data_IF_057661561311
#
_entry.id   IF_057661561311
#
_cell.length_a   1.000
_cell.length_b   1.000
_cell.length_c   1.000
_cell.angle_alpha   90.00
_cell.angle_beta   90.00
_cell.angle_gamma   90.00
#
_symmetry.space_group_name_H-M   'P 1'
#
loop_
_entity.id
_entity.type
_entity.pdbx_description
1 polymer ?
#
# COMPACT_ATOMS: atom_id res chain seq x y z
N UNK A 1 -21.93 27.54 4.83
CA UNK A 1 -22.03 27.51 5.75
C UNK A 1 -20.61 26.85 6.17
N UNK A 2 -20.34 27.99 6.57
CA UNK A 2 -18.17 27.80 6.90
C UNK A 2 -18.13 26.42 8.40
N UNK A 3 -17.23 26.24 8.64
CA UNK A 3 -16.47 25.70 10.01
C UNK A 3 -14.83 26.06 9.49
N UNK A 4 -14.31 26.61 9.82
CA UNK A 4 -13.11 26.90 9.79
C UNK A 4 -12.20 26.40 11.15
N UNK A 5 -11.71 25.65 10.55
CA UNK A 5 -10.32 24.72 11.58
C UNK A 5 -8.97 25.33 11.73
N UNK A 6 -9.04 26.20 12.89
CA UNK A 6 -7.54 26.94 13.09
C UNK A 6 -6.00 26.29 12.75
N UNK A 7 -5.24 26.95 12.33
CA UNK A 7 -3.86 26.54 12.51
C UNK A 7 -3.41 26.85 13.73
N UNK A 8 -2.97 25.49 14.41
CA UNK A 8 -2.98 25.36 15.59
C UNK A 8 -1.23 24.91 15.65
N UNK A 9 -0.35 26.07 15.29
CA UNK A 9 0.91 26.18 15.84
C UNK A 9 1.79 25.17 16.28
N UNK A 10 2.90 24.58 15.37
CA UNK A 10 4.23 23.64 16.02
C UNK A 10 4.35 24.60 17.30
N UNK A 11 4.55 23.24 18.54
CA UNK A 11 4.43 23.40 19.86
C UNK A 11 6.03 22.71 19.93
N UNK A 12 7.00 23.45 20.29
CA UNK A 12 8.84 23.12 20.43
C UNK A 12 8.68 21.92 21.84
N UNK A 13 9.19 20.63 21.97
CA UNK A 13 9.31 19.70 23.01
C UNK A 13 10.79 20.24 23.42
N UNK A 14 10.62 21.16 24.65
CA UNK A 14 11.96 21.07 25.10
C UNK A 14 12.55 19.82 25.77
N UNK A 15 13.70 19.74 25.78
CA UNK A 15 14.27 18.72 26.58
C UNK A 15 16.17 18.86 26.82
N UNK A 16 16.27 19.80 27.72
CA UNK A 16 17.77 19.92 28.07
C UNK A 16 17.72 19.43 29.48
N UNK A 17 18.92 18.55 29.64
CA UNK A 17 19.62 18.14 30.92
C UNK A 17 20.58 17.11 30.42
N UNK A 18 21.71 17.19 30.43
CA UNK A 18 22.80 16.23 30.33
C UNK A 18 23.33 15.21 31.74
N UNK A 19 23.30 13.91 31.02
CA UNK A 19 24.77 13.61 31.36
C UNK A 19 25.20 11.97 31.13
N UNK A 20 26.00 11.68 30.42
CA UNK A 20 27.32 10.81 30.64
C UNK A 20 26.98 9.02 30.83
N UNK A 21 27.30 8.26 29.62
CA UNK A 21 27.87 6.99 29.34
C UNK A 21 28.09 6.47 28.04
N UNK A 22 29.12 6.25 27.45
CA UNK A 22 29.34 5.76 26.37
C UNK A 22 28.38 4.53 25.44
N UNK A 23 27.76 4.74 24.34
CA UNK A 23 27.86 4.22 23.31
C UNK A 23 28.21 4.54 22.15
N UNK A 24 28.84 4.75 21.16
CA UNK A 24 28.60 5.29 19.92
C UNK A 24 27.58 4.59 18.96
N UNK A 25 26.27 4.93 18.90
CA UNK A 25 25.05 4.69 18.55
C UNK A 25 25.12 4.90 17.34
N UNK A 26 25.52 4.70 16.06
CA UNK A 26 25.60 5.12 14.58
C UNK A 26 24.29 6.05 14.72
N UNK A 27 24.04 6.88 14.41
CA UNK A 27 23.17 7.96 14.47
C UNK A 27 21.81 7.72 12.88
N UNK A 28 21.34 6.61 12.99
CA UNK A 28 20.86 6.33 12.04
C UNK A 28 19.75 7.41 11.62
N UNK A 29 20.59 8.27 10.56
CA UNK A 29 19.69 9.58 9.95
C UNK A 29 18.18 9.40 9.27
N UNK A 30 17.09 8.94 10.39
CA UNK A 30 15.75 8.31 10.74
C UNK A 30 15.12 9.82 9.21
N UNK A 31 15.50 10.16 7.85
CA UNK A 31 14.99 10.85 7.01
C UNK A 31 13.30 11.01 7.22
N UNK A 32 12.48 11.78 7.66
CA UNK A 32 11.04 11.65 7.19
C UNK A 32 10.66 11.46 5.77
N UNK A 33 10.46 10.60 5.73
CA UNK A 33 9.93 10.35 4.33
C UNK A 33 9.37 11.10 3.83
N UNK A 34 9.12 11.68 2.48
CA UNK A 34 8.92 12.83 1.97
C UNK A 34 7.23 12.10 0.76
N UNK A 35 6.43 12.68 0.62
CA UNK A 35 5.60 12.25 -0.55
C UNK A 35 5.93 12.33 -1.81
N UNK A 36 5.71 11.65 -2.83
CA UNK A 36 6.18 11.80 -4.24
C UNK A 36 5.40 12.28 -4.69
N UNK A 37 3.96 12.77 -4.61
CA UNK A 37 2.87 13.04 -5.62
C UNK A 37 2.99 14.57 -5.48
N UNK A 38 2.06 15.51 -6.23
CA UNK A 38 2.07 16.71 -6.09
C UNK A 38 1.18 17.16 -5.23
N UNK A 39 1.63 18.18 -4.64
CA UNK A 39 0.50 19.17 -3.19
C UNK A 39 -0.98 19.40 -4.14
N UNK A 40 -1.10 19.85 -5.71
CA UNK A 40 -1.99 20.10 -6.31
C UNK A 40 -2.42 19.12 -6.90
N UNK A 41 -2.19 17.70 -7.28
CA UNK A 41 -2.67 16.69 -7.32
C UNK A 41 -3.50 16.05 -6.19
N UNK A 42 -2.83 16.11 -4.90
CA UNK A 42 -3.19 15.93 -3.26
C UNK A 42 -4.41 16.27 -3.18
N UNK A 43 -4.39 17.86 -3.41
CA UNK A 43 -5.49 18.81 -3.15
C UNK A 43 -6.79 18.65 -3.99
N UNK A 44 -6.51 18.00 -5.54
CA UNK A 44 -8.02 17.28 -5.78
C UNK A 44 -8.10 16.12 -5.60
N UNK A 45 -7.60 15.08 -5.12
CA UNK A 45 -8.31 14.12 -4.47
C UNK A 45 -9.29 13.94 -3.21
N UNK A 46 -9.11 15.62 -2.55
CA UNK A 46 -9.76 15.20 -1.64
C UNK A 46 -10.78 16.06 -1.44
N UNK A 47 -10.90 16.46 -3.15
CA UNK A 47 -12.58 17.18 -3.30
C UNK A 47 -13.22 15.89 -4.17
N UNK A 48 -12.71 14.99 -4.90
CA UNK A 48 -13.24 14.22 -5.52
C UNK A 48 -14.77 13.19 -4.77
N UNK A 49 -15.36 12.84 -5.20
CA UNK A 49 -16.73 12.23 -3.97
C UNK A 49 -15.78 10.73 -4.05
N UNK A 50 -16.26 10.38 -2.68
CA UNK A 50 -15.71 8.96 -1.84
C UNK A 50 -16.26 7.97 -3.70
N UNK A 51 -17.27 7.57 -4.03
CA UNK A 51 -17.74 6.61 -4.73
C UNK A 51 -17.10 7.33 -6.27
N UNK A 52 -16.50 7.82 -6.55
CA UNK A 52 -15.64 8.20 -7.68
C UNK A 52 -13.94 8.12 -7.71
N UNK A 53 -13.82 7.66 -6.38
CA UNK A 53 -11.93 8.26 -6.15
C UNK A 53 -11.35 7.19 -6.93
N UNK A 54 -12.00 5.85 -7.03
CA UNK A 54 -11.37 4.65 -7.62
C UNK A 54 -11.42 5.42 -9.08
N UNK A 55 -12.73 5.83 -10.05
CA UNK A 55 -12.66 6.13 -11.10
C UNK A 55 -11.86 7.05 -11.59
N UNK A 56 -11.97 8.07 -11.20
CA UNK A 56 -11.47 9.37 -11.17
C UNK A 56 -9.25 9.12 -10.72
N UNK A 57 -9.30 9.04 -9.90
CA UNK A 57 -8.08 9.26 -8.83
C UNK A 57 -7.16 7.88 -9.54
N UNK A 58 -7.71 6.64 -9.28
CA UNK A 58 -6.58 5.46 -9.84
C UNK A 58 -6.84 5.36 -11.27
N UNK A 59 -7.99 5.47 -12.18
CA UNK A 59 -8.10 4.97 -13.22
C UNK A 59 -9.43 3.99 -13.47
N UNK A 60 -10.06 3.85 -12.35
CA UNK A 60 -11.52 3.08 -12.40
C UNK A 60 -11.14 1.16 -13.01
N UNK A 61 -11.51 0.67 -13.86
CA UNK A 61 -11.36 -0.57 -14.46
C UNK A 61 -9.72 -0.81 -15.07
N UNK A 62 -9.50 0.42 -15.60
CA UNK A 62 -7.96 0.69 -16.18
C UNK A 62 -7.07 0.69 -15.19
N UNK A 63 -7.07 0.90 -13.53
CA UNK A 63 -6.35 0.86 -12.74
C UNK A 63 -5.12 -0.08 -13.06
N UNK A 64 -3.72 1.29 -12.66
CA UNK A 64 -2.66 0.62 -13.51
C UNK A 64 -2.11 -0.26 -12.09
N UNK A 65 -2.48 -0.52 -10.89
CA UNK A 65 -1.99 -1.34 -9.87
C UNK A 65 -2.71 -2.90 -10.35
N UNK A 66 -3.49 -2.64 -11.17
CA UNK A 66 -4.43 -3.89 -11.10
C UNK A 66 -4.16 -4.96 -12.31
N UNK A 67 -3.32 -4.19 -13.22
CA UNK A 67 -2.53 -4.54 -14.41
C UNK A 67 -0.95 -4.62 -14.82
N UNK A 68 -0.49 -5.98 -14.28
CA UNK A 68 0.87 -6.69 -14.37
C UNK A 68 1.39 -5.96 -16.03
N UNK A 69 0.82 -5.77 -16.60
CA UNK A 69 1.27 -5.14 -17.93
C UNK A 69 2.25 -4.12 -17.80
N UNK A 70 1.82 -2.90 -16.81
CA UNK A 70 2.12 -1.93 -16.29
C UNK A 70 3.52 -1.28 -15.70
N UNK A 71 4.16 -2.97 -15.02
CA UNK A 71 5.34 -2.95 -14.31
C UNK A 71 6.07 -3.62 -15.27
N UNK A 72 7.94 -2.79 -15.16
CA UNK A 72 8.34 -3.95 -14.98
C UNK A 72 8.97 -5.23 -14.48
N UNK A 73 10.08 -5.74 -14.78
CA UNK A 73 10.29 -7.09 -14.07
C UNK A 73 11.03 -6.79 -12.88
N UNK A 74 11.26 -5.38 -12.87
CA UNK A 74 12.10 -4.81 -11.52
C UNK A 74 11.02 -4.78 -10.83
N UNK A 75 9.96 -4.18 -11.04
CA UNK A 75 8.53 -3.49 -10.01
C UNK A 75 7.69 -4.52 -9.70
N UNK A 76 7.94 -5.70 -10.12
CA UNK A 76 7.39 -7.18 -9.36
C UNK A 76 8.34 -8.09 -9.35
N UNK A 77 8.53 -7.85 -7.50
CA UNK A 77 9.21 -8.77 -6.93
C UNK A 77 8.60 -10.25 -6.82
N UNK A 78 7.16 -10.18 -6.89
CA UNK A 78 6.52 -11.20 -6.93
C UNK A 78 5.98 -10.89 -8.36
N UNK A 79 6.10 -11.47 -9.44
CA UNK A 79 5.48 -11.90 -10.56
C UNK A 79 4.33 -11.78 -10.83
N UNK A 80 3.32 -10.97 -11.18
CA UNK A 80 2.00 -10.81 -11.19
C UNK A 80 1.39 -9.80 -10.34
N UNK A 81 2.17 -8.82 -10.32
CA UNK A 81 1.54 -8.06 -9.04
C UNK A 81 2.94 -6.99 -8.85
N UNK A 82 2.47 -5.67 -8.89
CA UNK A 82 3.38 -4.36 -8.49
C UNK A 82 3.88 -4.78 -7.03
N UNK A 83 4.91 -4.71 -6.50
CA UNK A 83 5.96 -5.35 -5.51
C UNK A 83 7.25 -4.90 -5.50
N UNK A 84 7.72 -4.53 -4.25
CA UNK A 84 8.93 -4.41 -4.00
C UNK A 84 9.17 -4.69 -2.37
N UNK A 85 10.65 -5.15 -2.56
CA UNK A 85 11.15 -5.67 -1.16
C UNK A 85 11.09 -4.36 -0.69
N UNK A 86 10.94 -3.51 0.72
CA UNK A 86 11.12 -2.44 1.29
C UNK A 86 12.48 -2.81 2.18
N UNK A 87 12.75 -4.32 2.50
CA UNK A 87 13.79 -4.50 3.40
C UNK A 87 13.91 -6.21 3.30
N UNK A 88 14.89 -6.71 4.31
CA UNK A 88 15.28 -8.33 3.91
C UNK A 88 13.61 -9.18 4.28
N UNK A 89 13.21 -8.72 4.99
CA UNK A 89 11.89 -9.60 5.91
C UNK A 89 10.43 -8.83 5.74
N UNK A 90 10.41 -7.95 5.14
CA UNK A 90 9.27 -7.06 4.16
C UNK A 90 9.24 -6.39 3.14
N UNK A 91 8.16 -7.39 2.13
CA UNK A 91 7.17 -6.91 0.94
C UNK A 91 6.30 -6.39 0.72
N UNK A 92 6.26 -4.90 0.40
CA UNK A 92 5.13 -3.89 0.40
C UNK A 92 4.39 -4.42 -1.54
N UNK A 93 3.27 -4.88 -1.72
CA UNK A 93 2.78 -5.25 -3.19
C UNK A 93 1.89 -4.52 -3.12
N UNK A 94 0.76 -4.34 -4.45
CA UNK A 94 -0.60 -3.87 -4.67
C UNK A 94 -1.04 -5.42 -4.07
N UNK A 95 -3.03 -5.17 -4.42
CA UNK A 95 -3.43 -6.37 -3.78
C UNK A 95 -3.57 -7.62 -4.94
N UNK A 96 -3.94 -8.73 -4.74
CA UNK A 96 -4.01 -9.50 -5.31
C UNK A 96 -5.43 -9.39 -6.51
N UNK A 97 -5.84 -10.28 -7.37
CA UNK A 97 -7.13 -10.56 -7.46
C UNK A 97 -6.90 -12.80 -7.72
N UNK A 98 -8.31 -12.89 -7.78
CA UNK A 98 -8.20 -14.42 -7.72
C UNK A 98 -7.62 -14.73 -9.30
N UNK A 99 -7.73 -14.01 -10.68
CA UNK A 99 -7.60 -14.42 -11.73
C UNK A 99 -5.52 -14.15 -12.18
N UNK A 100 -5.09 -13.18 -10.87
CA UNK A 100 -3.96 -13.17 -10.98
C UNK A 100 -3.19 -14.00 -9.80
N UNK A 101 -3.78 -14.74 -8.95
CA UNK A 101 -3.22 -15.45 -8.30
C UNK A 101 -3.40 -17.04 -8.93
N UNK A 102 -4.21 -17.08 -9.68
CA UNK A 102 -3.91 -18.35 -10.45
C UNK A 102 -3.08 -18.53 -11.80
N UNK A 103 -3.40 -17.22 -12.75
CA UNK A 103 -2.41 -16.86 -13.96
C UNK A 103 -0.80 -16.87 -13.44
N UNK A 104 -0.12 -16.29 -11.97
CA UNK A 104 0.83 -16.21 -12.27
C UNK A 104 1.41 -17.40 -10.80
N UNK A 105 0.77 -18.33 -10.58
CA UNK A 105 0.79 -18.82 -9.60
C UNK A 105 1.45 -18.46 -8.15
N UNK A 106 0.70 -17.09 -8.08
CA UNK A 106 1.46 -16.24 -6.70
C UNK A 106 1.46 -17.12 -5.53
N UNK A 107 1.24 -17.78 -5.01
CA UNK A 107 0.52 -18.59 -4.00
C UNK A 107 2.31 -19.59 -3.83
N UNK A 108 2.83 -19.94 -4.99
CA UNK A 108 3.82 -20.42 -5.06
C UNK A 108 5.12 -19.84 -4.89
N UNK A 109 5.41 -18.26 -5.45
CA UNK A 109 5.64 -17.43 -5.49
C UNK A 109 6.24 -16.85 -4.01
N UNK A 110 5.50 -17.23 -2.98
CA UNK A 110 5.14 -16.45 -1.79
C UNK A 110 5.73 -17.77 -1.06
N UNK A 111 5.37 -18.65 -0.96
CA UNK A 111 6.88 -20.20 -0.70
C UNK A 111 7.73 -19.65 -0.72
N UNK A 112 8.34 -19.41 -2.65
CA UNK A 112 9.75 -19.88 -2.76
C UNK A 112 10.41 -18.63 -1.85
N UNK A 113 9.80 -16.99 -1.69
CA UNK A 113 10.42 -15.86 -1.09
C UNK A 113 10.54 -16.29 0.06
N UNK A 114 10.01 -17.28 0.93
CA UNK A 114 9.50 -17.25 1.92
C UNK A 114 8.82 -16.40 2.69
N UNK A 115 7.78 -15.87 2.41
CA UNK A 115 6.85 -15.29 2.76
C UNK A 115 5.82 -15.95 3.84
N UNK A 116 5.84 -15.55 5.41
CA UNK A 116 4.76 -16.54 5.75
C UNK A 116 3.55 -15.45 6.47
N UNK A 117 3.51 -14.34 6.44
CA UNK A 117 2.52 -13.85 7.05
C UNK A 117 1.79 -12.66 5.76
N UNK A 118 0.78 -12.74 5.37
CA UNK A 118 -0.21 -11.81 4.59
C UNK A 118 -0.69 -10.76 5.29
N UNK A 119 -0.47 -9.32 5.64
CA UNK A 119 -1.20 -8.44 6.05
C UNK A 119 -2.04 -7.75 5.08
N UNK A 120 -3.48 -8.15 5.26
CA UNK A 120 -4.67 -6.81 4.22
C UNK A 120 -4.62 -5.66 4.80
N UNK A 121 -4.20 -4.55 4.35
CA UNK A 121 -4.80 -3.35 4.72
C UNK A 121 -6.08 -3.13 4.22
N UNK A 122 -6.87 -3.17 3.12
CA UNK A 122 -7.97 -3.22 3.11
C UNK A 122 -9.04 -3.45 3.60
N UNK A 123 -10.24 -2.51 3.63
CA UNK A 123 -11.29 -3.05 4.09
C UNK A 123 -12.40 -4.06 2.93
N UNK A 124 -13.40 -4.77 3.39
CA UNK A 124 -13.98 -4.67 2.39
C UNK A 124 -14.90 -4.01 1.32
N UNK A 125 -15.07 -4.45 0.68
CA UNK A 125 -15.90 -3.17 -0.70
C UNK A 125 -15.10 -2.46 -1.04
N UNK A 126 -13.47 -1.60 -0.45
CA UNK A 126 -12.45 -1.40 -0.82
C UNK A 126 -12.53 -0.90 -2.06
N UNK A 127 -12.00 -0.30 -3.10
CA UNK A 127 -11.73 -0.28 -4.17
C UNK A 127 -12.29 -0.75 -5.54
N UNK A 128 -13.90 -1.10 -5.20
CA UNK A 128 -14.66 -1.45 -5.59
C UNK A 128 -14.69 -1.32 -7.20
N UNK A 129 -14.25 0.26 -7.97
CA UNK A 129 -14.37 0.63 -9.53
C UNK A 129 -13.09 0.35 -9.56
N UNK A 130 -12.11 0.18 -9.26
CA UNK A 130 -10.60 -0.53 -9.69
C UNK A 130 -10.66 -1.82 -10.07
N UNK A 131 -10.44 -2.06 -11.27
CA UNK A 131 -9.69 -3.51 -12.29
C UNK A 131 -10.91 -4.51 -11.96
N UNK A 132 -10.74 -5.44 -11.32
CA UNK A 132 -11.53 -6.60 -11.28
C UNK A 132 -12.32 -5.94 -10.36
N UNK A 133 -13.48 -7.01 -10.47
CA UNK A 133 -14.84 -6.84 -9.68
C UNK A 133 -14.52 -7.27 -8.06
N UNK A 134 -15.08 -6.43 -6.97
CA UNK A 134 -15.37 -7.69 -5.91
C UNK A 134 -16.10 -8.95 -5.77
N UNK A 135 -15.58 -9.99 -5.54
CA UNK A 135 -15.85 -11.29 -4.71
C UNK A 135 -16.87 -10.62 -4.17
N UNK A 136 -18.16 -11.26 -4.21
CA UNK A 136 -19.50 -11.01 -3.55
C UNK A 136 -19.32 -11.52 -1.82
N UNK A 137 -18.50 -13.24 -1.98
CA UNK A 137 -18.40 -12.99 -0.25
C UNK A 137 -17.51 -12.62 0.40
N UNK A 138 -16.30 -12.18 0.04
CA UNK A 138 -15.15 -11.49 0.53
C UNK A 138 -14.92 -10.04 0.60
N UNK A 139 -16.09 -9.81 -0.06
CA UNK A 139 -15.45 -8.02 -0.61
C UNK A 139 -14.21 -7.65 -1.12
N UNK A 140 -13.45 -8.75 -1.41
CA UNK A 140 -11.87 -8.23 -1.82
C UNK A 140 -12.30 -8.73 -3.58
N UNK A 141 -11.28 -8.30 -4.28
CA UNK A 141 -10.77 -9.28 -6.04
C UNK A 141 -10.47 -10.68 -5.42
N UNK A 142 -10.61 -11.43 -4.39
CA UNK A 142 -9.98 -12.50 -4.02
C UNK A 142 -10.73 -13.17 -3.05
N UNK A 143 -10.40 -14.09 -2.47
CA UNK A 143 -10.60 -15.12 -1.54
C UNK A 143 -9.52 -15.10 -0.28
N UNK A 144 -9.45 -14.73 1.15
CA UNK A 144 -8.64 -14.79 1.89
C UNK A 144 -8.08 -16.00 2.30
N UNK A 145 -9.15 -17.01 2.07
CA UNK A 145 -8.48 -18.66 2.26
C UNK A 145 -8.04 -19.11 1.35
N UNK A 146 -7.72 -18.26 0.28
CA UNK A 146 -6.85 -19.05 -1.11
C UNK A 146 -5.62 -19.14 0.01
N UNK A 147 -5.28 -18.06 0.97
CA UNK A 147 -3.19 -18.11 1.37
C UNK A 147 -4.03 -18.60 2.46
N UNK A 148 -4.87 -18.66 3.41
CA UNK A 148 -5.36 -19.38 4.94
C UNK A 148 -4.82 -21.24 4.70
N UNK A 149 -5.38 -21.40 3.45
CA UNK A 149 -5.27 -22.79 3.11
C UNK A 149 -3.90 -23.35 2.57
N UNK A 150 -3.02 -22.44 1.99
CA UNK A 150 -1.67 -22.66 1.77
C UNK A 150 -0.42 -22.91 2.41
N UNK A 151 -0.92 -22.37 4.10
CA UNK A 151 0.03 -22.10 5.20
C UNK A 151 0.54 -21.20 4.99
#
# INVERSE_FOLDING_TARGET
MAAGVSLLTDVPYSSSGDLNTGNSMNTVSTRVPTAKYTKVGETLRHVIPGHMQCSMACGGRACKYENPARWSDKEQAVKGLYSSWITDNLLAMARPSTEILEKYNIIEQFTRCGLRTVINLQRPGEHASCGNPLEHDSGFTYRPEMFMEAG
#
